data_IF_701480662985
#
_entry.id   IF_701480662985
#
_cell.length_a   1.000
_cell.length_b   1.000
_cell.length_c   1.000
_cell.angle_alpha   90.00
_cell.angle_beta   90.00
_cell.angle_gamma   90.00
#
_symmetry.space_group_name_H-M   'P 1'
#
loop_
_entity.id
_entity.type
_entity.pdbx_description
1 polymer ?
#
# COMPACT_ATOMS: atom_id res chain seq x y z
N UNK A 1 16.68 4.51 27.09
CA UNK A 1 15.67 4.86 26.83
C UNK A 1 14.71 5.89 25.87
N UNK A 2 15.27 6.04 24.71
CA UNK A 2 15.39 7.08 23.41
C UNK A 2 14.34 7.66 23.25
N UNK A 3 13.50 8.35 23.62
CA UNK A 3 12.54 9.19 23.08
C UNK A 3 12.67 9.54 21.19
N UNK A 4 12.15 9.21 20.91
CA UNK A 4 12.23 9.32 19.15
C UNK A 4 11.78 10.60 18.91
N UNK A 5 12.10 12.33 19.21
CA UNK A 5 11.28 13.45 18.75
C UNK A 5 10.24 13.05 17.46
N UNK A 6 9.12 13.75 17.64
CA UNK A 6 8.60 13.83 16.61
C UNK A 6 9.15 14.95 15.61
N UNK A 7 9.12 14.53 13.70
CA UNK A 7 9.54 15.62 12.86
C UNK A 7 9.65 16.62 12.90
N UNK A 8 9.79 17.89 12.82
CA UNK A 8 9.41 19.55 13.32
C UNK A 8 8.37 19.44 11.53
N UNK A 9 6.99 20.22 11.80
CA UNK A 9 6.24 20.72 11.33
C UNK A 9 6.90 21.57 10.24
N UNK A 10 7.03 21.27 9.13
CA UNK A 10 7.61 22.36 7.91
C UNK A 10 6.30 23.70 7.91
N UNK A 11 7.14 24.92 7.65
CA UNK A 11 6.41 26.20 7.55
C UNK A 11 6.16 25.70 5.71
N UNK A 12 5.19 26.60 5.14
CA UNK A 12 4.67 26.89 4.04
C UNK A 12 5.84 27.66 3.35
N UNK A 13 6.50 26.99 2.14
CA UNK A 13 7.65 28.14 1.44
C UNK A 13 9.04 27.49 1.42
N UNK A 14 9.24 26.69 2.66
CA UNK A 14 11.01 26.15 2.57
C UNK A 14 11.09 25.21 2.15
N UNK A 15 12.00 25.54 1.10
CA UNK A 15 13.08 24.57 0.22
C UNK A 15 12.81 23.04 0.77
N UNK A 16 12.36 22.32 0.04
CA UNK A 16 12.38 20.57 0.58
C UNK A 16 13.65 20.22 0.66
N UNK A 17 14.33 19.74 2.08
CA UNK A 17 15.63 19.28 2.41
C UNK A 17 16.02 18.32 0.94
N UNK A 18 17.55 18.25 0.85
CA UNK A 18 18.00 16.93 -0.20
C UNK A 18 17.73 15.84 0.29
N UNK A 19 17.21 14.93 -0.08
CA UNK A 19 17.84 13.63 0.73
C UNK A 19 19.08 13.04 0.52
N UNK A 20 19.46 12.66 1.90
CA UNK A 20 20.66 11.60 2.09
C UNK A 20 20.65 10.77 2.00
N UNK A 21 21.65 9.81 2.12
CA UNK A 21 21.48 7.99 1.90
C UNK A 21 21.36 8.08 3.40
N UNK A 22 20.15 6.49 3.38
CA UNK A 22 20.15 5.97 4.53
C UNK A 22 20.78 4.80 4.95
N UNK A 23 21.27 4.71 6.06
CA UNK A 23 21.92 3.41 6.29
C UNK A 23 21.22 2.25 6.36
N UNK A 24 19.13 2.27 6.49
CA UNK A 24 19.08 1.18 6.22
C UNK A 24 18.74 0.33 4.73
N UNK A 25 18.61 1.19 3.98
CA UNK A 25 19.08 0.70 2.29
C UNK A 25 20.14 0.49 2.15
N UNK A 26 21.47 1.04 2.54
CA UNK A 26 22.73 0.74 2.34
C UNK A 26 23.16 -0.91 1.44
N UNK A 27 22.69 -2.05 2.25
CA UNK A 27 22.52 -3.61 1.41
C UNK A 27 21.69 -3.77 0.31
N UNK A 28 20.97 -2.78 -0.40
CA UNK A 28 19.94 -3.03 -1.78
C UNK A 28 20.90 -2.29 -2.60
N UNK A 29 20.97 -3.28 -3.89
CA UNK A 29 21.72 -2.56 -4.92
C UNK A 29 20.45 -1.27 -5.82
N UNK A 30 21.25 -0.76 -6.56
CA UNK A 30 20.19 0.14 -7.22
C UNK A 30 18.98 0.02 -7.94
N UNK A 31 19.16 -1.67 -8.49
CA UNK A 31 17.96 -2.13 -9.34
C UNK A 31 16.90 -2.33 -7.96
N UNK A 32 17.90 -3.74 -7.02
CA UNK A 32 17.21 -4.33 -6.39
C UNK A 32 16.23 -2.88 -5.14
N UNK A 33 16.69 -1.44 -5.08
CA UNK A 33 15.95 -0.52 -4.64
C UNK A 33 14.89 -0.30 -5.64
N UNK A 34 14.89 -0.05 -6.84
CA UNK A 34 13.69 0.03 -7.89
C UNK A 34 13.04 -1.11 -7.78
N UNK A 35 13.34 -2.11 -7.60
CA UNK A 35 11.94 -3.32 -7.30
C UNK A 35 11.27 -3.70 -6.61
N UNK A 36 12.09 -3.02 -5.05
CA UNK A 36 11.55 -2.58 -3.72
C UNK A 36 10.11 -1.71 -3.91
N UNK A 37 11.06 -0.17 -4.11
CA UNK A 37 10.10 0.69 -4.22
C UNK A 37 8.53 0.22 -5.52
N UNK A 38 8.68 -0.37 -6.47
CA UNK A 38 8.22 -0.99 -7.27
C UNK A 38 7.29 -1.84 -6.64
N UNK A 39 7.70 -2.92 -5.83
CA UNK A 39 6.85 -3.98 -5.26
C UNK A 39 5.90 -3.03 -4.05
N UNK A 40 6.66 -1.88 -3.39
CA UNK A 40 5.82 -0.78 -2.17
C UNK A 40 4.73 -0.16 -3.20
N UNK A 41 4.98 0.15 -4.53
CA UNK A 41 3.51 0.86 -4.99
C UNK A 41 2.60 -0.48 -5.62
N UNK A 42 2.98 -1.65 -6.38
CA UNK A 42 1.84 -2.71 -6.58
C UNK A 42 1.12 -2.67 -5.24
N UNK A 43 1.77 -3.08 -3.89
CA UNK A 43 1.20 -3.61 -2.44
C UNK A 43 0.17 -2.16 -2.46
N UNK A 44 0.04 -0.78 -2.43
CA UNK A 44 -0.36 0.20 -2.24
C UNK A 44 -1.86 0.34 -3.20
N UNK A 45 -1.32 0.11 -4.21
CA UNK A 45 -2.74 0.04 -4.86
C UNK A 45 -3.56 -1.00 -4.81
N UNK A 46 -3.27 -2.36 -4.69
CA UNK A 46 -3.91 -3.22 -3.85
C UNK A 46 -4.66 -2.96 -2.54
N UNK A 47 -4.05 -2.36 -2.08
CA UNK A 47 -4.45 -1.99 -0.51
C UNK A 47 -5.93 -0.35 -0.74
N UNK A 48 -5.27 0.14 -1.88
CA UNK A 48 -6.26 1.10 -1.72
C UNK A 48 -7.62 0.96 -2.73
N UNK A 49 -7.03 -0.24 -3.42
CA UNK A 49 -8.60 -1.44 -3.80
C UNK A 49 -9.39 -1.78 -2.78
N UNK A 50 -8.72 -2.27 -2.06
CA UNK A 50 -9.29 -2.95 -1.07
C UNK A 50 -10.13 -1.99 0.33
N UNK A 51 -9.61 -0.60 0.31
CA UNK A 51 -10.22 0.03 0.89
C UNK A 51 -11.80 0.53 0.38
N UNK A 52 -11.35 0.68 -0.77
CA UNK A 52 -12.78 1.23 -1.84
C UNK A 52 -13.65 0.32 -1.28
N UNK A 53 -13.45 -0.70 -1.76
CA UNK A 53 -14.72 -2.02 -1.43
C UNK A 53 -14.88 -2.22 -0.17
N UNK A 54 -13.91 -1.76 0.98
CA UNK A 54 -14.62 -1.49 2.57
C UNK A 54 -15.94 -0.82 2.31
N UNK A 55 -15.51 0.65 1.91
CA UNK A 55 -16.16 1.98 1.68
C UNK A 55 -17.51 1.55 1.24
N UNK A 56 -17.23 1.23 0.09
CA UNK A 56 -18.99 0.90 -0.82
C UNK A 56 -19.67 -0.20 -0.03
N UNK A 57 -18.49 -1.24 0.53
CA UNK A 57 -19.89 -2.18 1.28
C UNK A 57 -20.23 -1.70 2.69
N UNK A 58 -19.68 -0.55 3.36
CA UNK A 58 -20.22 -0.19 4.54
C UNK A 58 -21.13 1.01 4.22
N UNK A 59 -21.12 1.60 2.93
CA UNK A 59 -21.88 2.56 2.56
C UNK A 59 -23.46 1.90 2.51
N UNK A 60 -23.14 0.73 1.74
CA UNK A 60 -24.31 -0.33 1.44
C UNK A 60 -25.01 -0.56 2.30
N UNK A 61 -24.32 -1.42 3.55
CA UNK A 61 -25.05 -1.60 4.61
C UNK A 61 -25.44 -0.68 5.87
N UNK A 62 -24.87 0.53 5.20
CA UNK A 62 -25.39 1.69 6.10
C UNK A 62 -26.80 2.88 5.55
N UNK A 63 -27.05 2.16 4.00
CA UNK A 63 -27.88 2.74 3.21
C UNK A 63 -28.81 1.17 3.18
N UNK A 64 -28.85 -0.02 3.83
CA UNK A 64 -29.85 -0.84 3.94
C UNK A 64 -30.83 -0.55 4.89
N UNK A 65 -30.70 0.23 5.69
CA UNK A 65 -31.49 0.71 6.35
C UNK A 65 -32.67 1.08 6.01
N UNK A 66 -32.81 1.52 4.38
CA UNK A 66 -34.01 2.57 3.71
C UNK A 66 -34.32 1.51 2.70
N UNK A 67 -34.16 0.42 2.85
CA UNK A 67 -35.17 -0.53 1.73
C UNK A 67 -34.27 -0.81 0.09
N UNK A 68 -33.63 -0.30 0.02
CA UNK A 68 -32.83 -0.62 -1.34
C UNK A 68 -31.81 -1.49 -1.17
N UNK A 69 -32.21 -2.22 -1.96
CA UNK A 69 -31.26 -3.89 -1.98
C UNK A 69 -30.18 -3.53 -3.31
N UNK A 70 -28.81 -3.99 -3.06
CA UNK A 70 -27.76 -4.01 -4.23
C UNK A 70 -27.33 -4.74 -4.60
N UNK A 71 -27.15 -5.74 -5.60
CA UNK A 71 -26.64 -7.05 -5.97
C UNK A 71 -25.48 -7.03 -5.82
N UNK A 72 -24.86 -7.46 -4.65
CA UNK A 72 -23.36 -7.73 -4.11
C UNK A 72 -22.95 -9.15 -4.96
N UNK A 73 -23.75 -9.78 -5.64
CA UNK A 73 -23.24 -11.09 -5.71
C UNK A 73 -22.57 -11.48 -7.66
N UNK A 74 -23.05 -10.14 -8.29
CA UNK A 74 -22.21 -9.33 -9.28
C UNK A 74 -20.73 -9.64 -9.10
N UNK A 75 -20.63 -8.74 -8.02
CA UNK A 75 -19.13 -7.95 -7.81
C UNK A 75 -18.40 -8.71 -7.54
N UNK A 76 -18.35 -9.98 -6.62
CA UNK A 76 -17.96 -11.02 -6.19
C UNK A 76 -16.32 -11.81 -6.99
N UNK A 77 -16.94 -12.05 -7.95
CA UNK A 77 -15.82 -12.74 -8.84
C UNK A 77 -14.35 -12.02 -8.97
N UNK A 78 -14.79 -10.69 -9.41
CA UNK A 78 -13.62 -9.79 -9.69
C UNK A 78 -12.71 -8.98 -8.40
N UNK A 79 -13.47 -8.91 -7.22
CA UNK A 79 -12.61 -8.81 -6.04
C UNK A 79 -11.89 -10.11 -5.46
N UNK A 80 -12.15 -11.10 -5.63
CA UNK A 80 -11.52 -12.65 -4.91
C UNK A 80 -10.42 -12.70 -5.77
N UNK A 81 -10.08 -12.39 -7.06
CA UNK A 81 -8.52 -12.44 -7.52
C UNK A 81 -7.46 -11.89 -6.35
N UNK A 82 -8.12 -10.36 -6.14
CA UNK A 82 -6.68 -9.50 -5.40
C UNK A 82 -6.26 -9.88 -3.88
N UNK A 83 -5.15 -11.01 -3.57
CA UNK A 83 -4.85 -11.25 -2.63
C UNK A 83 -3.33 -10.53 -1.82
N UNK A 84 -4.15 -9.20 -1.14
CA UNK A 84 -3.44 -8.40 -0.28
C UNK A 84 -2.35 -9.13 0.20
N UNK A 85 -2.14 -10.45 0.95
CA UNK A 85 -1.21 -11.36 2.00
C UNK A 85 0.20 -11.36 1.27
N UNK A 86 0.29 -11.72 0.04
CA UNK A 86 1.29 -12.40 -0.75
C UNK A 86 2.53 -11.38 -0.87
N UNK A 87 2.22 -10.16 -1.60
CA UNK A 87 2.76 -8.99 -1.46
C UNK A 87 3.50 -8.42 0.02
N UNK A 88 2.62 -8.44 0.67
CA UNK A 88 3.55 -7.82 2.03
C UNK A 88 4.86 -9.06 2.66
N UNK A 89 4.21 -10.22 2.46
CA UNK A 89 5.43 -11.40 2.55
C UNK A 89 6.46 -11.20 1.87
N UNK A 90 6.56 -10.69 0.70
CA UNK A 90 7.52 -10.46 -0.24
C UNK A 90 8.42 -9.32 -0.19
N UNK A 91 7.53 -8.19 0.56
CA UNK A 91 8.02 -6.95 1.08
C UNK A 91 9.05 -7.06 2.26
N UNK A 92 8.87 -7.95 3.31
CA UNK A 92 9.13 -7.90 4.65
C UNK A 92 10.29 -9.05 4.48
N UNK A 93 10.49 -9.71 3.24
CA UNK A 93 11.79 -10.36 3.19
C UNK A 93 12.87 -9.32 2.37
N UNK A 94 12.58 -8.34 1.87
CA UNK A 94 13.79 -7.08 1.09
C UNK A 94 14.42 -6.46 2.48
N UNK A 95 12.80 -6.19 3.39
CA UNK A 95 13.59 -5.05 4.93
C UNK A 95 12.57 -6.00 5.17
N UNK A 96 13.10 -5.85 7.03
CA UNK A 96 12.00 -6.16 7.85
C UNK A 96 11.27 -4.84 8.24
N UNK A 97 10.57 -5.19 8.58
CA UNK A 97 9.27 -4.01 8.56
C UNK A 97 8.50 -3.87 9.70
N UNK A 98 9.24 -3.39 10.91
CA UNK A 98 9.01 -3.46 12.03
C UNK A 98 7.71 -2.58 12.10
N UNK A 99 7.55 -1.53 11.16
CA UNK A 99 6.88 -0.60 11.20
C UNK A 99 5.58 -0.75 10.36
N UNK A 100 5.46 -2.02 9.77
CA UNK A 100 4.05 -2.48 8.88
C UNK A 100 3.04 -3.17 9.86
N UNK A 101 1.74 -2.02 10.06
CA UNK A 101 1.30 -2.67 10.94
C UNK A 101 0.53 -4.47 10.44
N UNK A 102 -0.06 -4.89 11.00
CA UNK A 102 -0.89 -6.58 10.62
C UNK A 102 -1.81 -5.89 9.59
N UNK A 103 -2.01 -6.68 8.66
CA UNK A 103 -3.58 -6.75 7.61
C UNK A 103 -4.28 -7.22 8.10
N UNK A 104 -5.96 -7.02 8.19
CA UNK A 104 -7.30 -7.26 8.21
C UNK A 104 -7.34 -8.78 7.72
N UNK A 105 -7.91 -9.76 8.38
CA UNK A 105 -8.19 -11.02 7.31
C UNK A 105 -9.32 -10.59 6.86
N UNK A 106 -9.18 -9.71 5.76
CA UNK A 106 -10.35 -9.83 4.70
C UNK A 106 -11.19 -10.49 4.12
N UNK A 107 -10.39 -11.86 3.80
CA UNK A 107 -11.46 -12.85 3.67
C UNK A 107 -12.89 -13.71 4.38
N UNK A 108 -12.72 -13.58 5.94
CA UNK A 108 -13.32 -14.04 6.60
C UNK A 108 -14.48 -12.49 6.46
N UNK A 109 -14.03 -11.07 6.59
CA UNK A 109 -14.65 -10.59 6.51
C UNK A 109 -15.98 -10.10 4.90
N UNK A 110 -15.36 -10.49 4.15
CA UNK A 110 -15.82 -10.29 2.76
C UNK A 110 -16.54 -11.55 2.79
N UNK A 111 -16.75 -12.84 2.90
CA UNK A 111 -17.37 -13.67 2.74
C UNK A 111 -18.79 -13.76 3.55
N UNK A 112 -18.67 -13.12 4.94
CA UNK A 112 -19.89 -12.87 5.89
C UNK A 112 -20.86 -12.37 5.16
N UNK A 113 -22.50 -13.08 5.66
CA UNK A 113 -23.42 -12.71 5.30
C UNK A 113 -24.24 -12.20 6.42
N UNK A 114 -25.13 -11.13 6.78
CA UNK A 114 -25.76 -10.36 7.53
C UNK A 114 -27.15 -10.38 7.36
N UNK A 115 -28.54 -11.57 7.72
CA UNK A 115 -29.59 -11.54 7.21
C UNK A 115 -30.46 -10.10 7.60
N UNK A 116 -30.93 -9.84 6.54
CA UNK A 116 -31.92 -8.76 5.87
C UNK A 116 -32.58 -8.16 6.93
N UNK A 117 -32.83 -8.69 8.14
CA UNK A 117 -34.04 -8.62 9.29
C UNK A 117 -33.18 -8.85 10.77
N UNK A 118 -31.55 -8.76 10.72
CA UNK A 118 -31.14 -9.17 11.79
C UNK A 118 -30.11 -7.77 12.26
N UNK A 119 -31.01 -6.27 12.62
CA UNK A 119 -30.28 -5.19 12.81
C UNK A 119 -29.09 -5.01 13.49
N UNK A 120 -29.32 -6.22 14.70
CA UNK A 120 -28.10 -5.86 15.42
C UNK A 120 -26.56 -6.85 15.00
N UNK A 121 -26.94 -7.53 13.68
CA UNK A 121 -25.65 -8.38 13.29
C UNK A 121 -25.59 -7.26 12.19
N UNK A 122 -26.00 -6.57 11.66
CA UNK A 122 -25.60 -5.06 10.37
C UNK A 122 -25.04 -4.34 11.28
N UNK A 123 -25.45 -3.80 12.41
CA UNK A 123 -24.85 -2.66 12.80
C UNK A 123 -23.03 -3.27 13.48
N UNK A 124 -23.30 -4.59 13.98
CA UNK A 124 -21.97 -4.94 14.30
C UNK A 124 -21.20 -5.11 12.97
N UNK A 125 -21.91 -5.78 11.74
CA UNK A 125 -20.52 -5.86 10.46
C UNK A 125 -20.30 -4.37 10.10
N UNK A 126 -21.28 -3.88 10.46
CA UNK A 126 -20.62 -2.33 10.32
C UNK A 126 -19.29 -1.64 11.07
N UNK A 127 -19.70 -2.04 12.03
CA UNK A 127 -18.69 -1.48 12.92
C UNK A 127 -17.23 -2.34 12.69
N UNK A 128 -17.30 -3.69 12.32
CA UNK A 128 -16.35 -4.11 11.77
C UNK A 128 -15.52 -4.13 10.28
N UNK A 129 -16.59 -3.47 9.65
CA UNK A 129 -16.03 -2.79 8.18
C UNK A 129 -15.37 -1.64 8.91
N UNK A 130 -15.10 -1.11 9.42
CA UNK A 130 -15.40 0.42 9.76
C UNK A 130 -13.39 0.18 10.57
N UNK A 131 -13.49 -1.10 11.50
CA UNK A 131 -12.03 -1.54 11.82
C UNK A 131 -11.66 -1.60 11.08
N UNK A 132 -11.70 -2.61 9.87
CA UNK A 132 -10.48 -2.97 8.93
C UNK A 132 -10.46 -2.26 8.03
N UNK A 133 -11.41 -1.05 7.86
CA UNK A 133 -11.04 -0.12 6.82
C UNK A 133 -9.71 0.97 7.27
N UNK A 134 -10.11 1.38 8.84
CA UNK A 134 -8.93 2.07 9.87
C UNK A 134 -7.72 1.26 9.45
N UNK A 135 -8.16 -0.18 9.39
CA UNK A 135 -6.61 -0.82 9.85
C UNK A 135 -5.90 -0.51 8.38
N UNK A 136 -6.61 -0.78 7.02
CA UNK A 136 -5.89 -0.77 5.65
C UNK A 136 -5.78 0.99 5.62
N UNK A 137 -6.17 1.51 6.42
CA UNK A 137 -5.89 2.99 6.25
C UNK A 137 -4.62 3.24 6.97
N UNK A 138 -4.81 3.05 7.93
CA UNK A 138 -2.78 2.93 8.42
C UNK A 138 -2.04 2.26 7.72
N UNK A 139 -2.28 1.11 7.70
CA UNK A 139 -0.84 -0.08 6.87
C UNK A 139 -0.86 0.99 5.06
N UNK A 140 -1.84 1.12 4.55
CA UNK A 140 -1.37 2.21 3.69
C UNK A 140 -0.77 3.94 3.73
N UNK A 141 -0.70 4.08 5.07
CA UNK A 141 0.01 5.18 5.43
C UNK A 141 1.27 4.86 5.89
N UNK A 142 1.61 4.17 5.92
CA UNK A 142 3.02 3.44 6.08
C UNK A 142 3.68 3.19 4.80
N UNK A 143 2.69 2.45 4.40
CA UNK A 143 3.59 2.17 2.57
C UNK A 143 3.90 3.23 1.94
N UNK A 144 2.94 4.32 1.91
CA UNK A 144 3.43 5.95 1.51
C UNK A 144 4.79 6.52 2.31
N UNK A 145 4.88 6.77 3.47
CA UNK A 145 5.69 6.80 4.22
C UNK A 145 7.31 5.82 3.67
N UNK A 146 6.87 4.49 3.21
CA UNK A 146 8.21 4.03 3.12
C UNK A 146 8.54 4.42 1.50
N UNK A 147 7.35 4.36 0.44
CA UNK A 147 7.79 4.82 -0.88
C UNK A 147 8.41 5.92 -1.10
N UNK A 148 8.19 7.18 -0.41
CA UNK A 148 8.75 8.25 0.27
C UNK A 148 10.24 8.21 0.82
N UNK A 149 10.66 7.64 1.75
CA UNK A 149 11.62 7.00 2.09
C UNK A 149 12.86 6.26 0.94
N UNK A 150 12.31 5.16 -0.13
CA UNK A 150 12.92 4.81 -1.19
C UNK A 150 12.80 5.29 -2.57
N UNK A 151 12.16 6.44 -2.43
CA UNK A 151 12.34 7.28 -3.17
C UNK A 151 13.14 8.40 -3.13
N UNK A 152 13.60 9.08 -1.39
CA UNK A 152 14.53 9.60 -1.49
C UNK A 152 16.06 8.96 -1.22
N UNK A 153 16.31 7.76 -1.28
CA UNK A 153 17.30 6.97 -1.12
C UNK A 153 17.65 7.09 -3.05
N UNK A 154 16.60 6.40 -3.50
CA UNK A 154 16.94 6.89 -5.27
C UNK A 154 17.63 8.08 -5.44
N UNK A 155 17.11 9.56 -4.83
CA UNK A 155 17.12 10.31 -5.58
C UNK A 155 18.88 10.62 -4.84
N UNK A 156 18.92 10.36 -3.72
CA UNK A 156 20.41 10.52 -3.31
C UNK A 156 21.35 9.56 -3.43
N UNK A 157 21.44 8.61 -4.26
CA UNK A 157 22.03 7.71 -5.19
C UNK A 157 22.42 8.29 -6.49
N UNK A 158 21.18 8.71 -7.49
CA UNK A 158 21.06 9.59 -8.14
C UNK A 158 22.13 10.81 -8.31
N UNK A 159 21.95 11.58 -7.04
CA UNK A 159 22.60 12.88 -7.13
C UNK A 159 23.97 12.36 -6.94
N UNK A 160 24.53 10.63 -6.36
CA UNK A 160 25.82 11.19 -6.07
C UNK A 160 26.91 10.56 -7.40
N UNK A 161 25.73 9.48 -8.18
CA UNK A 161 26.40 8.73 -9.53
C UNK A 161 25.31 9.32 -9.98
N UNK A 162 25.10 9.85 -11.34
CA UNK A 162 23.99 10.30 -12.15
C UNK A 162 23.96 9.51 -12.87
N UNK A 163 25.05 8.76 -13.52
CA UNK A 163 25.44 7.52 -14.71
C UNK A 163 23.97 5.98 -14.16
N UNK A 164 24.09 5.90 -13.40
CA UNK A 164 22.70 5.03 -12.65
C UNK A 164 21.50 5.53 -13.07
N UNK A 165 21.20 6.41 -13.37
CA UNK A 165 20.01 6.73 -14.55
C UNK A 165 19.87 6.07 -15.79
N UNK A 166 21.44 5.84 -16.38
CA UNK A 166 21.54 4.91 -17.76
C UNK A 166 20.85 3.74 -17.62
N UNK A 167 21.02 3.07 -16.53
CA UNK A 167 20.71 1.68 -16.10
C UNK A 167 19.18 1.53 -16.20
N UNK A 168 18.77 2.49 -15.88
CA UNK A 168 17.18 2.01 -16.04
C UNK A 168 16.34 2.31 -17.39
N UNK A 169 17.21 2.71 -18.21
CA UNK A 169 16.77 2.80 -19.27
C UNK A 169 16.36 1.16 -20.42
N UNK A 170 15.30 0.92 -20.74
CA UNK A 170 15.19 -0.05 -21.88
C UNK A 170 16.49 0.10 -23.09
N UNK A 171 17.78 -0.84 -22.76
CA UNK A 171 18.39 -0.57 -23.94
C UNK A 171 18.18 -1.74 -24.61
N UNK A 172 17.62 -1.54 -25.76
CA UNK A 172 17.03 -2.33 -26.51
C UNK A 172 18.43 -3.52 -27.19
N UNK A 173 18.41 -4.56 -27.42
CA UNK A 173 19.95 -5.00 -27.71
C UNK A 173 19.99 -4.73 -29.04
N UNK A 174 21.04 -4.02 -29.24
CA UNK A 174 21.66 -3.52 -30.18
C UNK A 174 21.37 -4.70 -31.70
N UNK A 175 20.33 -3.60 -32.51
CA UNK A 175 20.34 -4.29 -33.68
C UNK A 175 21.02 -4.52 -34.51
N UNK A 176 21.76 -6.52 -34.73
CA UNK A 176 23.03 -6.33 -35.07
C UNK A 176 22.67 -6.30 -37.02
N UNK A 177 23.88 -5.34 -36.95
CA UNK A 177 23.85 -5.02 -38.20
C UNK A 177 24.19 -5.52 -39.20
N UNK A 178 23.58 -6.81 -39.72
CA UNK A 178 23.45 -7.77 -40.68
C UNK A 178 24.69 -6.77 -41.70
N UNK A 179 25.72 -7.31 -42.08
CA UNK A 179 26.37 -7.02 -42.98
C UNK A 179 26.30 -8.25 -44.36
#
# INVERSE_FOLDING_TARGET
MSIQAAPPIRRKGEPRPVPTRSDAYRHLSINALRDYRSALVAEETNVSYWRRILQARLDLVSASGNGRQLDTERLRPVLTTSRIGAGRQALVAVLPIDALPPLPSLSELWERRVGDHDEAGRAAFAEDLQVAETELSTYRSALHARIGEATGELIARYREQPSLCLTALPLEPARRASA
#
